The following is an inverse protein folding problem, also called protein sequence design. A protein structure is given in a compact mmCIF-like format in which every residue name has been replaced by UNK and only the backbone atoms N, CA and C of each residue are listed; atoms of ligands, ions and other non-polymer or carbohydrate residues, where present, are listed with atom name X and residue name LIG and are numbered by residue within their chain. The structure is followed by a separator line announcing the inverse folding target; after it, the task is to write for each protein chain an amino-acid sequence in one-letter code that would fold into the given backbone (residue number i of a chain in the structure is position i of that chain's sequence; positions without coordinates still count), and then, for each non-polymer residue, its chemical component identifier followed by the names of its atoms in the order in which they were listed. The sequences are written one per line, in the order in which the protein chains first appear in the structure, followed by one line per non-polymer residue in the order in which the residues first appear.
data_IF_712432592466
#
_entry.id   IF_712432592466
#
_cell.length_a   1.000
_cell.length_b   1.000
_cell.length_c   1.000
_cell.angle_alpha   90.00
_cell.angle_beta   90.00
_cell.angle_gamma   90.00
#
_symmetry.space_group_name_H-M   'P 1'
#
loop_
_entity.id
_entity.type
_entity.pdbx_description
1 polymer ?
#
# COMPACT_ATOMS: atom_id res chain seq x y z
N UNK A 1 56.55 -15.41 -50.83
CA UNK A 1 57.07 -16.05 -50.04
C UNK A 1 56.31 -16.07 -49.01
N UNK A 2 55.28 -16.93 -48.39
CA UNK A 2 54.86 -18.66 -48.88
C UNK A 2 53.70 -18.91 -48.75
N UNK A 3 53.34 -20.12 -49.68
CA UNK A 3 52.22 -20.94 -50.14
C UNK A 3 51.76 -21.80 -49.21
N UNK A 4 50.75 -22.26 -48.78
CA UNK A 4 49.64 -23.46 -48.77
C UNK A 4 50.47 -24.75 -47.85
N UNK A 5 49.73 -25.85 -47.08
CA UNK A 5 48.59 -25.89 -47.72
C UNK A 5 47.05 -26.49 -46.83
N UNK A 6 46.16 -26.65 -47.68
CA UNK A 6 44.73 -27.49 -47.22
C UNK A 6 45.32 -29.02 -46.71
N UNK A 7 44.38 -29.72 -45.96
CA UNK A 7 43.79 -31.06 -45.59
C UNK A 7 42.89 -31.84 -44.44
N UNK A 8 41.42 -31.63 -44.90
CA UNK A 8 40.83 -33.07 -44.52
C UNK A 8 40.56 -33.20 -42.80
N UNK A 9 39.28 -33.54 -41.96
CA UNK A 9 38.38 -34.44 -42.55
C UNK A 9 37.74 -34.57 -41.29
N UNK A 10 35.83 -35.16 -41.65
CA UNK A 10 35.26 -35.74 -40.72
C UNK A 10 34.97 -35.91 -39.51
N UNK A 11 34.23 -35.48 -38.42
CA UNK A 11 32.67 -36.05 -38.56
C UNK A 11 31.72 -35.15 -37.99
N UNK A 12 30.16 -35.74 -38.17
CA UNK A 12 29.18 -37.03 -38.22
C UNK A 12 29.09 -37.31 -36.62
N UNK A 13 27.87 -36.70 -36.52
CA UNK A 13 27.00 -37.36 -35.11
C UNK A 13 25.56 -36.02 -35.19
N UNK A 14 25.07 -36.99 -35.26
CA UNK A 14 23.21 -36.22 -35.67
C UNK A 14 23.09 -37.02 -34.06
N UNK A 15 22.54 -36.00 -33.24
CA UNK A 15 21.68 -36.79 -31.84
C UNK A 15 20.30 -35.79 -31.60
N UNK A 16 19.49 -36.74 -32.21
CA UNK A 16 18.01 -36.68 -32.03
C UNK A 16 17.61 -36.50 -29.94
N UNK A 17 17.04 -35.92 -29.25
CA UNK A 17 16.64 -36.17 -28.44
C UNK A 17 15.02 -36.23 -28.16
N UNK A 18 14.37 -36.87 -27.94
CA UNK A 18 13.51 -37.31 -27.99
C UNK A 18 12.30 -36.45 -27.09
N UNK A 19 11.13 -35.85 -27.78
CA UNK A 19 9.95 -35.23 -26.61
C UNK A 19 9.21 -36.34 -25.70
N UNK A 20 9.57 -36.78 -25.04
CA UNK A 20 9.14 -37.51 -23.52
C UNK A 20 7.62 -36.89 -23.19
N UNK A 21 6.38 -37.20 -23.73
CA UNK A 21 5.38 -37.10 -23.57
C UNK A 21 5.02 -37.47 -22.40
N UNK A 22 4.85 -36.57 -20.87
CA UNK A 22 4.30 -37.41 -19.52
C UNK A 22 2.36 -37.31 -19.69
N UNK A 23 2.11 -38.22 -20.06
CA UNK A 23 0.32 -37.53 -19.83
C UNK A 23 0.24 -37.99 -18.04
N UNK A 24 0.15 -36.47 -17.76
CA UNK A 24 -0.65 -36.87 -16.17
C UNK A 24 -2.33 -36.74 -16.47
N UNK A 25 -2.88 -38.06 -15.85
CA UNK A 25 -4.25 -37.96 -16.27
C UNK A 25 -4.38 -37.73 -14.83
N UNK A 26 -5.22 -36.33 -14.33
CA UNK A 26 -5.86 -36.11 -13.45
C UNK A 26 -7.37 -35.83 -13.44
N UNK A 27 -7.63 -37.00 -12.73
CA UNK A 27 -9.28 -37.70 -12.52
C UNK A 27 -9.82 -36.51 -11.85
N UNK A 28 -10.60 -35.61 -11.67
CA UNK A 28 -11.48 -34.74 -11.02
C UNK A 28 -12.88 -34.88 -11.05
N UNK A 29 -13.08 -35.87 -9.71
CA UNK A 29 -14.23 -36.75 -9.28
C UNK A 29 -14.99 -35.16 -8.49
N UNK A 30 -16.33 -34.71 -9.80
CA UNK A 30 -17.25 -33.74 -9.79
C UNK A 30 -18.28 -34.13 -8.25
N UNK A 31 -18.52 -33.74 -7.40
CA UNK A 31 -19.51 -34.00 -6.01
C UNK A 31 -20.27 -32.74 -6.23
N UNK A 32 -21.36 -33.03 -7.11
CA UNK A 32 -22.68 -31.87 -6.89
C UNK A 32 -22.99 -32.36 -5.31
N UNK A 33 -23.05 -31.00 -4.44
CA UNK A 33 -23.76 -31.05 -3.22
C UNK A 33 -25.31 -29.94 -3.95
N UNK A 34 -26.23 -30.88 -4.07
CA UNK A 34 -27.33 -30.51 -4.37
C UNK A 34 -27.70 -29.68 -3.04
N UNK A 35 -28.33 -28.27 -2.87
CA UNK A 35 -29.20 -27.92 -1.84
C UNK A 35 -30.45 -27.82 -1.57
N UNK A 36 -31.18 -27.73 -1.06
CA UNK A 36 -33.05 -27.95 -1.02
C UNK A 36 -33.95 -26.52 -1.00
N UNK A 37 -34.69 -26.61 -1.79
CA UNK A 37 -35.50 -25.01 -2.04
C UNK A 37 -36.31 -24.88 -0.51
N UNK A 38 -36.89 -23.83 -0.47
CA UNK A 38 -37.53 -23.06 0.60
C UNK A 38 -39.10 -22.99 0.12
N UNK A 39 -39.71 -23.94 0.62
CA UNK A 39 -41.44 -24.53 0.86
C UNK A 39 -42.15 -22.63 1.48
N UNK A 40 -43.16 -22.89 0.32
CA UNK A 40 -44.01 -21.89 0.28
C UNK A 40 -45.46 -22.31 1.30
N UNK A 41 -45.75 -21.66 1.91
CA UNK A 41 -47.12 -21.57 2.51
C UNK A 41 -48.03 -20.32 2.75
N UNK A 42 -48.96 -20.26 1.86
CA UNK A 42 -49.73 -19.46 1.43
C UNK A 42 -50.80 -19.50 2.95
N UNK A 43 -51.63 -19.01 3.20
CA UNK A 43 -53.10 -18.45 3.42
C UNK A 43 -53.60 -19.25 4.58
N UNK A 44 -54.53 -18.83 5.47
CA UNK A 44 -55.25 -19.15 6.15
C UNK A 44 -56.24 -18.17 6.64
N UNK A 45 -56.84 -17.16 6.18
CA UNK A 45 -57.65 -16.27 6.63
C UNK A 45 -58.79 -17.03 7.29
N UNK A 46 -59.46 -16.80 8.72
CA UNK A 46 -60.72 -17.02 9.00
C UNK A 46 -60.84 -16.00 10.34
N UNK A 47 -62.07 -14.90 9.67
CA UNK A 47 -62.62 -14.00 10.46
C UNK A 47 -63.65 -14.04 11.31
N UNK A 48 -63.74 -14.13 12.52
CA UNK A 48 -64.89 -14.24 13.71
C UNK A 48 -65.19 -13.19 14.33
N UNK A 49 -65.69 -12.22 13.67
CA UNK A 49 -66.17 -11.03 14.71
C UNK A 49 -67.23 -11.62 15.48
N UNK A 50 -66.49 -10.65 17.26
CA UNK A 50 -67.88 -10.59 17.85
C UNK A 50 -67.27 -9.92 19.86
N UNK A 51 -67.32 -8.43 19.77
CA UNK A 51 -68.22 -7.63 20.93
C UNK A 51 -67.89 -8.55 21.87
N UNK A 52 -67.05 -7.07 22.73
CA UNK A 52 -67.48 -6.61 24.16
C UNK A 52 -66.36 -5.89 24.99
N UNK A 53 -66.48 -5.03 25.44
CA UNK A 53 -65.55 -4.32 26.53
C UNK A 53 -65.49 -4.55 27.77
N UNK A 54 -64.33 -4.63 28.10
CA UNK A 54 -63.61 -4.32 30.01
C UNK A 54 -62.11 -3.69 29.76
N UNK A 55 -62.10 -3.23 30.65
CA UNK A 55 -61.05 -2.46 31.24
C UNK A 55 -59.66 -2.66 31.13
N UNK A 56 -58.87 -2.27 30.11
CA UNK A 56 -57.11 -2.56 30.41
C UNK A 56 -56.49 -1.29 31.50
N UNK A 57 -56.39 -1.77 32.71
CA UNK A 57 -55.23 -1.03 33.18
C UNK A 57 -53.93 -0.61 32.58
N UNK A 58 -53.34 -0.15 32.06
CA UNK A 58 -51.89 0.15 31.52
C UNK A 58 -50.68 -0.03 32.40
N UNK A 59 -50.11 -0.90 33.15
CA UNK A 59 -48.86 -0.92 33.77
C UNK A 59 -47.77 -0.58 32.49
N UNK A 60 -47.49 0.68 32.88
CA UNK A 60 -46.00 0.83 32.30
C UNK A 60 -44.82 -0.14 33.00
N UNK A 61 -44.21 -0.03 32.02
CA UNK A 61 -43.20 -0.96 32.42
C UNK A 61 -41.86 0.13 32.45
N UNK A 62 -41.61 0.70 33.67
CA UNK A 62 -40.20 1.81 33.92
C UNK A 62 -39.19 0.52 33.63
N UNK A 63 -38.54 0.69 32.30
CA UNK A 63 -37.22 0.55 32.53
C UNK A 63 -36.39 1.89 31.77
N UNK A 64 -35.92 2.30 32.46
CA UNK A 64 -35.11 3.32 32.66
C UNK A 64 -33.54 3.05 32.89
N UNK A 65 -32.54 1.80 32.58
CA UNK A 65 -31.17 1.62 32.73
C UNK A 65 -30.34 2.61 32.24
N UNK A 66 -30.51 3.48 32.13
CA UNK A 66 -29.16 4.36 32.07
C UNK A 66 -27.58 3.95 31.60
N UNK A 67 -28.34 3.42 30.84
CA UNK A 67 -26.09 2.63 30.06
C UNK A 67 -25.59 3.38 30.48
N UNK A 68 -24.52 3.44 31.29
CA UNK A 68 -23.38 4.77 31.21
C UNK A 68 -22.67 4.35 30.30
N UNK A 69 -22.74 5.24 29.46
CA UNK A 69 -21.32 5.67 28.01
C UNK A 69 -20.15 4.54 28.57
N UNK A 70 -19.39 3.64 27.70
CA UNK A 70 -18.16 2.78 28.39
C UNK A 70 -17.48 4.15 28.55
N UNK A 71 -16.17 4.39 29.41
CA UNK A 71 -15.58 4.95 29.56
C UNK A 71 -14.59 5.43 28.67
N UNK A 72 -15.03 6.77 27.77
CA UNK A 72 -13.57 7.25 26.57
C UNK A 72 -12.38 6.64 27.12
N UNK A 73 -11.71 5.77 25.69
CA UNK A 73 -10.23 5.61 26.12
C UNK A 73 -9.59 6.84 26.46
N UNK A 74 -8.46 6.98 27.47
CA UNK A 74 -7.83 8.19 28.19
C UNK A 74 -6.59 7.46 27.03
N UNK A 75 -6.17 7.37 26.09
CA UNK A 75 -5.31 7.57 25.36
C UNK A 75 -4.33 8.29 25.60
N UNK A 76 -2.90 8.69 25.51
CA UNK A 76 -2.44 10.06 26.01
C UNK A 76 -2.29 11.04 24.69
N UNK A 77 -3.06 12.03 24.91
CA UNK A 77 -3.08 13.11 23.85
C UNK A 77 -1.57 13.54 22.96
N UNK A 78 -2.44 13.57 21.90
CA UNK A 78 -0.57 14.39 21.01
C UNK A 78 0.04 15.27 21.71
N UNK A 79 0.86 15.30 21.61
CA UNK A 79 1.97 16.81 22.03
C UNK A 79 1.53 17.73 20.60
N UNK A 80 1.49 18.99 20.88
CA UNK A 80 1.90 19.77 19.72
C UNK A 80 3.75 19.77 19.08
N UNK A 81 3.32 19.98 17.78
CA UNK A 81 4.97 19.58 17.10
C UNK A 81 5.90 21.61 17.55
N UNK A 82 6.96 20.99 18.01
CA UNK A 82 7.64 22.32 18.48
C UNK A 82 8.43 22.85 17.07
N UNK A 83 8.60 24.20 17.02
CA UNK A 83 9.95 24.30 15.81
C UNK A 83 10.66 23.49 15.13
N UNK A 84 11.16 23.08 16.16
CA UNK A 84 12.59 21.92 16.18
C UNK A 84 12.02 20.60 16.67
N UNK A 85 12.40 19.13 16.00
CA UNK A 85 12.73 18.33 16.70
C UNK A 85 13.20 17.28 15.93
N UNK A 86 14.00 16.43 17.12
CA UNK A 86 15.28 15.19 16.36
C UNK A 86 14.95 14.19 17.19
N UNK A 87 14.95 12.92 16.47
CA UNK A 87 15.09 11.73 17.30
C UNK A 87 16.21 11.16 16.93
N UNK A 88 17.14 10.38 18.08
CA UNK A 88 18.42 9.92 17.88
C UNK A 88 18.06 8.54 17.23
N UNK A 89 18.74 7.88 16.71
CA UNK A 89 18.65 6.58 16.16
C UNK A 89 20.14 6.49 15.01
N UNK A 90 20.36 4.94 15.01
CA UNK A 90 21.65 4.54 14.74
C UNK A 90 21.37 5.03 13.04
N UNK A 91 22.36 5.23 12.08
CA UNK A 91 23.32 5.14 10.92
C UNK A 91 23.13 4.10 10.12
N UNK A 92 22.54 3.43 8.97
CA UNK A 92 23.03 2.29 8.34
C UNK A 92 23.47 2.78 6.81
N UNK A 93 24.21 2.50 6.06
CA UNK A 93 24.91 2.20 5.10
C UNK A 93 24.26 0.92 3.93
N UNK A 94 22.96 1.25 3.20
CA UNK A 94 23.00 -0.33 2.61
C UNK A 94 23.57 -0.74 1.71
N UNK A 95 23.69 -1.98 1.64
CA UNK A 95 23.55 -3.17 0.85
C UNK A 95 22.99 -3.26 -0.43
N UNK A 96 23.31 -3.69 -1.78
CA UNK A 96 23.05 -3.88 -2.73
C UNK A 96 21.27 -3.83 -2.49
N UNK A 97 20.33 -2.83 -3.34
CA UNK A 97 19.13 -2.70 -3.28
C UNK A 97 18.34 -2.88 -1.87
N UNK A 98 19.17 -2.71 -1.25
CA UNK A 98 19.26 -2.46 0.57
C UNK A 98 17.95 -1.60 1.22
N UNK A 99 17.78 -0.23 0.36
CA UNK A 99 17.55 1.39 0.80
C UNK A 99 16.03 0.92 1.86
N UNK A 100 15.59 -0.25 2.03
CA UNK A 100 14.30 -0.61 2.71
C UNK A 100 14.42 -1.21 3.97
N UNK A 101 15.27 -2.25 3.72
CA UNK A 101 15.41 -3.14 5.19
C UNK A 101 16.55 -2.31 5.76
N UNK A 102 17.92 -1.36 5.49
CA UNK A 102 18.18 -0.46 5.65
C UNK A 102 17.62 0.52 6.99
N UNK A 103 16.61 1.26 6.19
CA UNK A 103 15.85 2.03 6.57
C UNK A 103 14.89 1.47 7.80
N UNK A 104 14.15 -0.13 7.95
CA UNK A 104 13.77 -0.58 8.82
C UNK A 104 14.69 -0.67 9.97
N UNK A 105 16.03 -0.81 10.03
CA UNK A 105 16.54 -1.28 11.17
C UNK A 105 17.08 -0.15 11.73
N UNK A 106 16.93 1.26 10.90
CA UNK A 106 17.34 2.52 11.30
C UNK A 106 16.13 2.85 12.27
N UNK A 107 15.18 2.90 11.40
CA UNK A 107 13.80 2.76 12.52
C UNK A 107 13.82 2.05 13.92
N UNK A 108 14.13 0.94 13.68
CA UNK A 108 14.14 0.16 15.02
C UNK A 108 15.00 0.39 16.41
N UNK A 109 16.07 0.67 15.63
CA UNK A 109 16.99 1.37 16.09
C UNK A 109 16.47 2.84 16.84
N UNK A 110 15.70 3.30 17.08
CA UNK A 110 15.14 4.78 17.67
C UNK A 110 14.32 4.08 18.85
N UNK A 111 13.55 2.95 18.83
CA UNK A 111 12.95 1.47 19.85
C UNK A 111 14.09 0.99 20.71
N UNK A 112 15.53 1.21 20.77
CA UNK A 112 16.14 0.67 21.36
C UNK A 112 16.89 -1.52 20.65
N UNK A 113 16.54 -1.39 19.25
CA UNK A 113 16.65 -2.38 18.73
C UNK A 113 17.41 -2.31 18.00
N UNK A 114 18.40 -3.25 18.30
CA UNK A 114 20.15 -3.29 17.17
C UNK A 114 19.82 -4.90 16.32
N UNK A 115 19.67 -4.49 14.96
CA UNK A 115 19.27 -5.93 14.44
C UNK A 115 19.97 -4.99 12.89
N UNK A 116 20.43 -6.09 12.25
CA UNK A 116 21.38 -6.25 11.38
C UNK A 116 20.49 -6.04 10.48
N UNK A 117 21.03 -4.87 9.01
CA UNK A 117 20.16 -4.95 7.46
C UNK A 117 20.17 -6.58 7.01
N UNK A 118 21.59 -7.11 7.05
CA UNK A 118 21.65 -8.84 6.57
C UNK A 118 19.95 -9.77 7.04
N UNK A 119 19.63 -9.39 8.20
CA UNK A 119 18.57 -10.48 8.96
C UNK A 119 17.66 -9.45 8.35
N UNK A 120 17.49 -8.32 7.81
CA UNK A 120 15.92 -7.94 7.85
C UNK A 120 16.08 -8.27 6.07
N UNK A 121 17.06 -8.24 5.34
CA UNK A 121 17.24 -8.22 3.86
C UNK A 121 16.34 -9.16 2.85
N UNK A 122 16.21 -10.55 3.42
CA UNK A 122 15.45 -11.29 2.71
C UNK A 122 13.99 -11.35 3.03
N UNK A 123 13.63 -11.13 4.23
CA UNK A 123 12.09 -11.33 4.86
C UNK A 123 11.55 -10.47 4.29
N UNK A 124 12.31 -8.76 4.08
CA UNK A 124 11.67 -7.67 3.78
C UNK A 124 11.65 -7.69 2.40
N UNK A 125 12.97 -8.15 1.94
CA UNK A 125 12.87 -7.51 0.07
C UNK A 125 12.65 -8.56 -0.97
N UNK A 126 12.68 -9.96 0.20
CA UNK A 126 12.93 -10.82 -0.76
C UNK A 126 14.27 -11.75 -1.55
N UNK A 127 14.21 -12.77 -2.12
CA UNK A 127 15.45 -13.02 -2.20
C UNK A 127 16.11 -12.78 -3.71
N UNK A 128 15.16 -12.38 -4.12
CA UNK A 128 15.38 -11.33 -5.73
C UNK A 128 16.12 -9.95 -5.66
N UNK A 129 17.45 -10.47 -5.69
CA UNK A 129 18.69 -9.43 -5.58
C UNK A 129 18.61 -7.97 -6.57
N UNK A 130 17.93 -8.02 -7.57
CA UNK A 130 17.32 -7.12 -7.92
C UNK A 130 16.01 -6.05 -7.81
N UNK A 131 15.40 -6.56 -6.67
CA UNK A 131 14.02 -6.30 -6.20
C UNK A 131 14.45 -5.35 -5.20
N UNK A 132 13.78 -4.16 -4.98
CA UNK A 132 13.41 -3.36 -3.80
C UNK A 132 12.64 -4.05 -2.85
N UNK A 133 12.13 -3.43 -1.76
CA UNK A 133 11.37 -3.83 -0.64
C UNK A 133 9.91 -2.81 -1.29
N UNK A 134 8.31 -3.44 -1.06
CA UNK A 134 7.51 -3.03 -0.58
C UNK A 134 7.17 -3.03 0.97
N UNK A 135 6.03 -2.06 1.52
CA UNK A 135 5.79 -1.92 2.63
C UNK A 135 4.99 -3.11 3.52
N UNK A 136 4.46 -4.25 2.65
CA UNK A 136 3.63 -5.37 3.17
C UNK A 136 4.31 -5.92 3.63
N UNK A 137 5.68 -6.58 3.97
CA UNK A 137 6.19 -7.21 4.78
C UNK A 137 7.02 -7.38 5.75
N UNK A 138 6.85 -5.58 6.28
CA UNK A 138 7.07 -4.61 7.47
C UNK A 138 6.22 -5.51 8.43
N UNK A 139 5.41 -5.06 8.74
CA UNK A 139 4.91 -5.36 10.11
C UNK A 139 4.17 -6.70 10.18
N UNK A 140 4.55 -8.05 9.30
CA UNK A 140 4.28 -9.21 10.29
C UNK A 140 5.91 -10.07 10.45
N UNK A 141 6.71 -9.03 9.95
CA UNK A 141 8.52 -9.47 10.32
C UNK A 141 8.60 -8.83 11.05
N UNK A 142 8.66 -7.85 11.91
CA UNK A 142 8.98 -6.87 13.35
C UNK A 142 7.69 -7.48 14.49
N UNK A 143 6.61 -7.76 14.03
CA UNK A 143 5.54 -8.20 14.81
C UNK A 143 6.25 -9.45 15.54
N UNK A 144 6.52 -10.62 14.71
CA UNK A 144 7.09 -11.73 14.50
C UNK A 144 8.05 -11.86 15.73
N UNK A 145 9.45 -11.21 15.20
CA UNK A 145 10.61 -10.89 15.86
C UNK A 145 10.74 -10.41 17.31
N UNK A 146 9.76 -8.77 16.92
CA UNK A 146 9.94 -7.77 18.01
C UNK A 146 9.09 -7.47 19.00
N UNK A 147 7.88 -8.31 18.42
CA UNK A 147 6.63 -7.57 19.13
C UNK A 147 6.19 -6.40 18.96
N UNK A 148 6.31 -5.50 17.77
CA UNK A 148 5.83 -4.54 17.42
C UNK A 148 5.08 -4.78 16.48
N UNK A 149 4.63 -3.14 15.90
CA UNK A 149 3.66 -3.23 14.91
C UNK A 149 4.20 -1.85 13.51
N UNK A 150 3.72 -2.47 12.42
CA UNK A 150 4.06 -1.37 11.32
C UNK A 150 2.54 -0.69 10.84
N UNK A 151 2.24 0.44 10.40
CA UNK A 151 1.46 0.70 9.86
C UNK A 151 2.10 1.80 8.38
N UNK A 152 1.41 1.28 7.11
CA UNK A 152 1.94 2.80 6.21
C UNK A 152 0.77 3.02 5.54
N UNK A 153 0.47 4.61 5.34
CA UNK A 153 -0.71 4.71 4.58
C UNK A 153 -0.05 5.48 3.80
N UNK A 154 -1.20 6.15 2.50
CA UNK A 154 -0.89 7.46 1.80
C UNK A 154 -1.11 8.48 2.06
N UNK A 155 -0.86 9.63 1.47
CA UNK A 155 -1.54 10.83 1.82
C UNK A 155 -1.40 11.54 2.78
N UNK A 156 0.50 11.15 3.32
CA UNK A 156 1.08 12.22 3.80
C UNK A 156 1.05 13.73 3.83
N UNK A 157 1.88 14.24 4.65
CA UNK A 157 1.75 15.82 4.60
C UNK A 157 3.36 15.77 5.53
N UNK A 158 3.89 17.08 4.90
CA UNK A 158 5.27 17.62 5.77
C UNK A 158 4.77 17.90 7.33
N UNK A 159 3.07 18.32 7.15
CA UNK A 159 2.61 18.54 8.70
C UNK A 159 2.69 17.55 9.24
N UNK A 160 1.95 15.99 8.73
CA UNK A 160 1.56 15.23 9.66
C UNK A 160 3.14 14.29 10.24
N UNK A 161 4.14 14.60 9.02
CA UNK A 161 5.49 13.92 9.54
C UNK A 161 6.11 14.72 10.73
N UNK A 162 5.99 16.36 10.86
CA UNK A 162 6.40 16.80 11.97
C UNK A 162 5.83 16.51 12.85
N UNK A 163 4.08 16.37 13.03
CA UNK A 163 3.59 16.02 14.25
C UNK A 163 4.15 14.33 14.91
N UNK A 164 4.18 13.25 13.89
CA UNK A 164 4.78 11.95 14.45
C UNK A 164 6.17 11.91 14.70
N UNK A 165 7.41 12.85 14.14
CA UNK A 165 8.79 13.14 14.91
C UNK A 165 8.78 13.96 16.29
N UNK A 166 7.51 14.82 16.53
CA UNK A 166 7.65 15.35 17.90
C UNK A 166 7.14 14.64 18.84
N UNK A 167 6.55 13.66 18.74
CA UNK A 167 5.44 12.97 19.51
C UNK A 167 6.94 10.99 19.25
N UNK A 168 7.83 11.46 19.01
CA UNK A 168 8.65 10.26 18.95
C UNK A 168 8.54 9.10 18.14
N UNK A 169 7.41 9.40 17.19
CA UNK A 169 7.62 7.86 15.88
C UNK A 169 8.94 8.63 14.60
N UNK A 170 9.39 7.49 14.01
CA UNK A 170 10.74 7.78 12.77
C UNK A 170 9.80 7.35 11.92
N UNK A 171 8.83 8.21 10.97
CA UNK A 171 8.39 7.96 9.43
C UNK A 171 9.23 7.79 8.81
N UNK A 172 8.99 6.25 7.85
CA UNK A 172 9.71 6.02 7.01
C UNK A 172 9.39 6.56 5.61
N UNK A 173 9.72 7.03 4.38
CA UNK A 173 8.98 7.22 3.00
C UNK A 173 9.66 6.58 1.94
N UNK A 174 9.24 6.74 0.85
CA UNK A 174 9.61 6.37 -0.70
C UNK A 174 9.79 7.64 -1.02
N UNK A 175 10.80 8.17 -1.76
CA UNK A 175 11.09 9.69 -2.64
C UNK A 175 11.38 8.64 -3.69
N UNK A 176 11.55 9.25 -4.83
CA UNK A 176 13.03 9.93 -5.68
C UNK A 176 14.35 10.32 -5.06
N UNK A 177 14.95 9.12 -5.50
CA UNK A 177 16.20 10.17 -5.02
C UNK A 177 17.86 9.90 -6.39
N UNK A 178 17.81 11.11 -6.71
CA UNK A 178 18.84 11.26 -7.60
C UNK A 178 20.37 10.50 -7.78
N UNK A 179 20.89 9.48 -8.16
CA UNK A 179 22.28 9.13 -8.08
C UNK A 179 22.90 9.57 -9.38
N UNK A 180 23.68 9.96 -9.24
CA UNK A 180 24.39 10.37 -10.67
C UNK A 180 24.85 9.41 -11.31
N UNK A 181 25.07 8.23 -10.67
CA UNK A 181 26.08 7.39 -11.72
C UNK A 181 24.89 6.43 -11.87
N UNK A 182 23.43 6.27 -11.93
CA UNK A 182 22.54 5.61 -12.05
C UNK A 182 21.45 5.59 -12.92
N UNK A 183 21.06 7.32 -12.14
CA UNK A 183 20.16 7.77 -12.67
C UNK A 183 18.94 7.84 -11.73
N UNK A 184 17.56 8.21 -11.61
CA UNK A 184 16.82 8.07 -10.53
C UNK A 184 16.49 6.88 -10.03
N UNK A 185 16.05 6.72 -8.85
CA UNK A 185 15.56 5.42 -7.92
C UNK A 185 14.70 5.62 -6.78
N UNK A 186 13.61 5.01 -7.08
CA UNK A 186 12.59 4.74 -5.89
C UNK A 186 13.81 4.68 -4.45
N UNK A 187 13.42 5.48 -3.62
CA UNK A 187 14.17 5.00 -2.67
C UNK A 187 13.66 5.29 -1.00
N UNK A 188 14.07 4.07 -0.30
CA UNK A 188 13.63 4.34 1.48
C UNK A 188 14.57 5.37 1.80
N UNK A 189 13.73 6.06 2.95
CA UNK A 189 14.28 7.32 4.18
C UNK A 189 13.43 6.68 5.36
N UNK A 190 14.72 7.43 5.84
CA UNK A 190 13.99 7.44 7.67
C UNK A 190 13.51 8.96 8.02
N UNK A 191 12.91 9.68 8.40
CA UNK A 191 12.63 10.96 9.17
C UNK A 191 13.02 11.26 10.38
N UNK A 192 14.78 11.86 10.44
CA UNK A 192 14.69 12.14 11.99
C UNK A 192 14.47 12.81 12.61
N UNK A 193 14.03 14.15 11.97
CA UNK A 193 13.83 15.18 12.55
C UNK A 193 13.85 16.32 11.65
N UNK A 194 13.29 17.59 11.70
CA UNK A 194 13.10 18.81 11.37
C UNK A 194 13.43 19.94 11.98
N UNK A 195 13.69 20.77 11.37
CA UNK A 195 13.44 22.35 11.78
C UNK A 195 12.62 23.55 10.52
N UNK A 196 11.66 24.25 11.09
CA UNK A 196 10.54 25.06 10.42
C UNK A 196 11.47 26.16 9.88
N UNK A 197 12.46 26.70 10.72
CA UNK A 197 13.16 28.03 10.77
C UNK A 197 13.72 27.80 9.05
N UNK A 198 14.44 26.62 9.01
CA UNK A 198 14.95 26.17 7.81
C UNK A 198 14.11 25.87 6.63
N UNK A 199 12.74 25.55 7.55
CA UNK A 199 12.00 24.58 6.34
C UNK A 199 12.66 23.11 5.92
N UNK A 200 13.05 22.44 6.61
CA UNK A 200 13.68 21.09 6.38
C UNK A 200 13.50 20.00 7.05
N UNK A 201 13.83 18.65 6.35
CA UNK A 201 13.56 17.52 6.87
C UNK A 201 14.96 17.47 7.31
N UNK A 202 15.11 16.23 7.99
CA UNK A 202 16.69 15.74 8.20
C UNK A 202 16.65 14.46 8.32
N UNK A 203 16.76 13.35 7.13
CA UNK A 203 16.72 12.20 7.09
C UNK A 203 17.56 11.25 7.13
N UNK A 204 18.21 10.58 7.95
CA UNK A 204 18.92 9.22 8.16
C UNK A 204 18.75 8.58 6.17
N UNK A 205 19.68 8.43 5.26
CA UNK A 205 19.56 8.15 4.01
C UNK A 205 20.60 6.89 3.86
N UNK A 206 20.39 6.02 3.32
CA UNK A 206 21.25 4.96 3.78
C UNK A 206 22.24 4.97 2.25
N UNK A 207 22.31 6.05 1.52
CA UNK A 207 23.24 5.86 0.46
C UNK A 207 23.68 7.55 0.43
N UNK A 208 23.20 8.53 1.48
CA UNK A 208 23.70 9.58 1.57
C UNK A 208 24.37 9.96 2.94
N UNK A 209 23.99 9.09 4.15
CA UNK A 209 24.83 9.17 5.08
C UNK A 209 23.23 10.11 6.15
N UNK A 210 23.93 10.16 7.38
CA UNK A 210 23.16 10.72 8.70
C UNK A 210 22.77 11.85 8.43
N UNK A 211 21.45 12.75 8.58
CA UNK A 211 21.12 13.86 9.24
C UNK A 211 21.56 14.57 7.54
N UNK A 212 20.45 14.40 7.14
CA UNK A 212 20.88 14.56 5.48
C UNK A 212 19.90 15.89 5.39
N UNK A 213 19.99 17.05 5.17
CA UNK A 213 18.93 17.92 4.87
C UNK A 213 18.41 17.69 3.62
N UNK A 214 16.61 17.98 3.91
CA UNK A 214 15.71 17.67 2.74
C UNK A 214 14.86 19.10 2.87
N UNK A 215 15.16 19.96 1.82
CA UNK A 215 13.54 21.09 2.29
C UNK A 215 12.32 20.62 1.91
N UNK A 216 11.23 20.88 2.48
CA UNK A 216 10.47 20.56 2.73
C UNK A 216 9.34 20.35 0.88
N UNK A 217 9.71 21.31 0.38
CA UNK A 217 9.35 21.72 -0.89
C UNK A 217 9.80 20.46 -2.02
N UNK A 218 11.19 20.00 -1.32
CA UNK A 218 12.01 18.99 -2.71
C UNK A 218 11.45 17.58 -1.90
N UNK A 219 10.92 17.95 -0.79
CA UNK A 219 10.64 16.52 -0.10
C UNK A 219 9.37 16.04 -0.46
N UNK A 220 8.35 16.79 -0.67
CA UNK A 220 7.28 16.68 -1.20
C UNK A 220 7.24 16.87 -2.21
N UNK A 221 8.04 17.11 -3.34
CA UNK A 221 7.94 16.99 -4.78
C UNK A 221 8.72 15.62 -5.28
N UNK A 222 9.34 15.34 -4.25
CA UNK A 222 9.86 13.84 -4.60
C UNK A 222 9.17 12.50 -4.36
N UNK A 223 8.30 12.85 -3.19
CA UNK A 223 7.34 11.97 -1.97
C UNK A 223 5.98 11.99 -2.59
N UNK A 224 5.70 12.96 -3.86
CA UNK A 224 4.42 13.00 -4.67
C UNK A 224 4.24 11.45 -5.45
N UNK A 225 4.81 11.34 -6.29
CA UNK A 225 4.64 10.25 -7.13
C UNK A 225 4.83 8.84 -6.69
N UNK A 226 5.10 8.78 -5.38
CA UNK A 226 4.65 7.54 -4.65
C UNK A 226 3.78 7.73 -3.51
N UNK A 227 2.60 8.68 -3.78
CA UNK A 227 1.61 8.79 -3.12
C UNK A 227 1.36 9.24 -1.80
N UNK A 228 2.11 9.99 -1.85
CA UNK A 228 2.59 10.78 0.07
C UNK A 228 2.93 9.28 0.98
N UNK A 229 3.41 8.38 0.23
CA UNK A 229 3.01 7.07 1.46
C UNK A 229 3.94 7.01 2.63
N UNK A 230 3.72 6.62 3.61
CA UNK A 230 4.69 6.59 5.06
C UNK A 230 4.22 5.33 5.16
N UNK A 231 5.48 4.93 6.15
CA UNK A 231 5.62 3.92 7.10
C UNK A 231 6.00 4.20 8.30
N UNK A 232 4.99 3.78 9.12
CA UNK A 232 5.75 3.57 11.32
C UNK A 232 5.87 2.76 11.74
N UNK A 233 6.91 2.13 12.59
CA UNK A 233 6.99 1.04 13.11
C UNK A 233 6.57 1.46 14.75
N UNK A 234 5.71 0.89 15.34
CA UNK A 234 5.41 1.59 16.80
C UNK A 234 5.16 0.13 17.74
N UNK A 235 5.76 0.77 19.13
CA UNK A 235 5.24 -0.16 20.22
C UNK A 235 3.23 -0.01 20.21
N UNK A 236 2.66 -1.71 20.24
CA UNK A 236 1.02 -1.86 20.09
C UNK A 236 0.70 -0.60 20.93
N UNK A 237 1.56 -0.33 22.74
CA UNK A 237 0.89 0.20 23.28
C UNK A 237 0.65 2.08 23.04
N UNK A 238 1.16 2.40 21.32
CA UNK A 238 1.82 3.65 21.49
C UNK A 238 0.55 4.08 20.14
N UNK A 239 -0.12 2.89 19.78
CA UNK A 239 -1.20 2.63 19.14
C UNK A 239 -2.33 4.03 18.82
N UNK A 240 -3.01 4.09 19.58
CA UNK A 240 -3.91 5.07 20.09
C UNK A 240 -3.69 6.52 20.25
N UNK A 241 -2.21 6.57 20.20
CA UNK A 241 -1.52 8.27 20.47
C UNK A 241 -1.07 8.20 18.54
N UNK A 242 -1.09 6.68 17.77
CA UNK A 242 -0.37 7.07 16.64
C UNK A 242 -1.82 7.45 15.91
N UNK A 243 -2.54 6.51 16.25
CA UNK A 243 -4.16 7.03 15.41
C UNK A 243 -4.32 8.71 15.75
N UNK A 244 -4.51 9.12 17.16
CA UNK A 244 -4.79 10.42 17.17
C UNK A 244 -4.17 11.73 16.21
N UNK A 245 -2.54 11.37 16.25
CA UNK A 245 -1.45 12.24 15.78
C UNK A 245 -2.15 12.05 13.83
N UNK A 246 -2.58 10.51 13.39
CA UNK A 246 -2.64 10.33 11.90
C UNK A 246 -3.78 11.32 11.58
N UNK A 247 -4.95 10.81 12.35
CA UNK A 247 -6.63 11.52 12.73
C UNK A 247 -7.38 10.78 12.05
N UNK A 248 -8.21 11.32 11.16
CA UNK A 248 -9.15 10.78 10.36
C UNK A 248 -8.32 10.07 9.12
N UNK A 249 -7.46 10.43 8.68
CA UNK A 249 -6.82 9.48 7.82
C UNK A 249 -6.42 8.19 8.26
N UNK A 250 -6.44 7.80 9.16
CA UNK A 250 -6.63 6.31 10.12
C UNK A 250 -7.47 5.75 9.49
N UNK A 251 -8.77 6.02 8.78
CA UNK A 251 -9.89 5.05 8.34
C UNK A 251 -9.19 5.36 7.02
N UNK A 252 -9.57 3.67 6.33
CA UNK A 252 -9.41 3.77 4.59
C UNK A 252 -10.18 4.58 3.67
N UNK A 253 -11.13 4.58 3.98
CA UNK A 253 -12.10 5.00 3.46
C UNK A 253 -11.83 6.50 3.10
N UNK A 254 -11.78 7.05 4.53
CA UNK A 254 -11.66 8.64 4.61
C UNK A 254 -9.80 9.48 4.23
N UNK A 255 -8.77 8.22 4.33
CA UNK A 255 -7.46 8.53 3.44
C UNK A 255 -7.87 8.41 2.83
N UNK A 256 -8.41 7.44 1.37
CA UNK A 256 -9.01 7.46 0.04
C UNK A 256 -9.38 8.71 -0.69
N UNK A 257 -10.65 9.09 0.22
CA UNK A 257 -11.34 10.14 -0.09
C UNK A 257 -10.35 11.21 0.03
N UNK A 258 -9.85 11.46 0.73
CA UNK A 258 -9.16 12.90 1.01
C UNK A 258 -8.01 12.79 0.08
N UNK A 259 -7.10 11.35 0.04
CA UNK A 259 -6.44 11.49 -1.04
C UNK A 259 -6.66 11.66 -2.53
N UNK A 260 -7.59 10.96 -3.03
CA UNK A 260 -8.42 11.41 -4.27
C UNK A 260 -8.47 13.08 -4.48
N UNK A 261 -9.52 13.50 -3.48
CA UNK A 261 -9.62 15.54 -3.58
C UNK A 261 -8.40 16.30 -3.82
N UNK A 262 -7.58 15.78 -2.83
CA UNK A 262 -5.91 16.61 -3.05
C UNK A 262 -5.52 16.39 -4.15
N UNK A 263 -5.12 15.13 -4.79
CA UNK A 263 -4.22 14.50 -5.52
C UNK A 263 -4.73 15.45 -7.19
N UNK A 264 -6.19 15.11 -7.19
CA UNK A 264 -7.14 15.75 -8.20
C UNK A 264 -6.78 16.97 -8.37
N UNK A 265 -6.99 17.98 -7.11
CA UNK A 265 -6.78 19.21 -7.19
C UNK A 265 -5.16 19.84 -7.29
N UNK A 266 -4.09 18.98 -6.79
CA UNK A 266 -2.59 18.76 -7.93
C UNK A 266 -2.53 18.42 -8.94
N UNK A 267 -2.87 17.57 -9.27
CA UNK A 267 -2.81 17.17 -10.94
C UNK A 267 -3.21 18.48 -11.58
N UNK A 268 -4.78 18.97 -11.58
CA UNK A 268 -5.08 19.95 -12.33
C UNK A 268 -3.95 21.24 -12.15
N UNK A 269 -3.57 21.55 -10.67
CA UNK A 269 -2.62 23.29 -10.44
C UNK A 269 -1.44 23.11 -11.10
N UNK A 270 -0.56 22.01 -10.74
CA UNK A 270 0.54 21.84 -11.26
C UNK A 270 0.86 21.08 -12.66
N UNK A 271 -0.17 20.13 -13.22
CA UNK A 271 -0.07 20.02 -14.62
C UNK A 271 1.55 18.89 -14.68
N UNK A 272 2.17 18.35 -14.17
CA UNK A 272 3.32 17.54 -13.62
C UNK A 272 2.73 16.60 -14.31
N UNK A 273 4.19 15.61 -14.64
CA UNK A 273 3.99 13.96 -14.82
C UNK A 273 3.63 13.37 -12.84
N UNK A 274 4.46 13.98 -12.12
CA UNK A 274 4.04 12.92 -10.64
C UNK A 274 2.93 13.34 -10.44
N UNK A 275 2.22 14.60 -10.25
CA UNK A 275 1.46 15.03 -9.69
C UNK A 275 -0.17 14.22 -10.36
N UNK A 276 0.37 13.54 -11.90
CA UNK A 276 -1.10 12.87 -12.32
C UNK A 276 -0.95 11.69 -12.05
N UNK A 277 0.44 11.00 -11.99
CA UNK A 277 1.05 9.87 -11.55
C UNK A 277 0.16 9.55 -10.16
N UNK A 278 0.63 10.74 -9.16
CA UNK A 278 -0.10 9.93 -8.00
C UNK A 278 -1.77 10.15 -7.57
N UNK A 279 -2.25 11.25 -8.69
CA UNK A 279 -3.62 10.99 -8.57
C UNK A 279 -4.65 10.21 -9.24
N UNK A 280 -3.73 9.36 -10.40
CA UNK A 280 -3.93 8.04 -10.55
C UNK A 280 -4.07 6.59 -9.95
N UNK A 281 -3.16 6.97 -8.75
CA UNK A 281 -2.83 6.25 -8.07
C UNK A 281 -4.60 6.15 -6.77
N UNK A 282 -4.29 7.57 -6.38
CA UNK A 282 -5.85 8.02 -5.74
C UNK A 282 -6.69 7.63 -6.25
N UNK A 283 -7.17 8.07 -7.69
CA UNK A 283 -8.36 7.76 -8.07
C UNK A 283 -8.80 6.20 -8.18
N UNK A 284 -7.72 5.50 -8.33
CA UNK A 284 -7.32 3.52 -8.28
C UNK A 284 -7.88 3.08 -6.97
N UNK A 285 -7.43 3.75 -5.89
CA UNK A 285 -7.58 3.64 -4.50
C UNK A 285 -8.91 3.74 -3.98
N UNK A 286 -9.40 4.98 -4.84
CA UNK A 286 -10.99 5.29 -4.34
C UNK A 286 -12.23 4.61 -5.55
N UNK A 287 -11.60 3.93 -6.19
CA UNK A 287 -12.25 3.08 -7.39
C UNK A 287 -12.53 3.73 -8.39
N UNK A 288 -12.44 4.78 -8.38
CA UNK A 288 -12.99 5.85 -9.77
C UNK A 288 -12.06 5.47 -11.53
N UNK A 289 -12.27 3.69 -11.30
CA UNK A 289 -11.06 3.46 -12.25
C UNK A 289 -10.74 4.47 -13.68
N UNK A 290 -11.90 4.47 -14.08
CA UNK A 290 -12.14 5.66 -15.76
C UNK A 290 -10.93 6.56 -15.89
N UNK A 291 -11.24 7.36 -14.51
CA UNK A 291 -10.31 8.93 -13.99
C UNK A 291 -8.94 8.36 -13.80
N UNK A 292 -8.77 7.04 -13.30
CA UNK A 292 -7.73 6.68 -12.53
C UNK A 292 -6.60 6.02 -13.93
N UNK A 293 -7.48 5.74 -15.03
CA UNK A 293 -6.50 5.05 -16.66
C UNK A 293 -6.27 6.57 -17.01
N UNK A 294 -7.59 7.70 -16.77
CA UNK A 294 -7.43 8.90 -17.90
C UNK A 294 -5.83 9.80 -16.94
N UNK A 295 -5.74 9.71 -15.71
CA UNK A 295 -4.87 9.86 -15.16
C UNK A 295 -3.21 9.64 -15.26
N UNK A 296 -3.31 8.45 -15.12
CA UNK A 296 -1.85 7.47 -15.38
C UNK A 296 -1.73 7.50 -16.66
N UNK A 297 -2.88 7.63 -17.89
CA UNK A 297 -2.19 7.99 -19.55
C UNK A 297 -1.64 9.27 -19.61
N UNK A 298 -2.01 10.59 -18.98
CA UNK A 298 -1.89 11.93 -18.72
C UNK A 298 -0.51 12.02 -18.24
N UNK A 299 -0.44 11.16 -17.36
CA UNK A 299 1.25 11.31 -16.67
C UNK A 299 2.02 10.69 -17.29
N UNK A 300 1.82 9.65 -18.25
CA UNK A 300 2.93 8.65 -19.30
C UNK A 300 3.25 9.74 -20.16
N UNK A 301 1.92 10.18 -20.78
CA UNK A 301 2.50 11.38 -21.72
C UNK A 301 3.06 12.34 -21.73
N UNK A 302 3.67 13.05 -19.70
CA UNK A 302 4.53 13.89 -20.06
C UNK A 302 6.32 13.16 -20.09
N UNK A 303 6.11 11.75 -19.41
CA UNK A 303 7.73 11.02 -19.71
C UNK A 303 7.31 9.98 -19.20
N UNK A 304 8.90 9.32 -19.18
CA UNK A 304 9.36 7.86 -18.61
C UNK A 304 8.49 8.06 -17.18
N UNK A 305 7.75 6.53 -16.87
CA UNK A 305 7.60 6.32 -15.15
C UNK A 305 8.09 4.78 -15.15
N UNK A 306 9.18 4.39 -15.82
CA UNK A 306 9.95 3.55 -15.37
C UNK A 306 10.63 4.26 -13.95
N UNK A 307 10.13 2.70 -12.65
CA UNK A 307 10.51 3.20 -11.46
C UNK A 307 9.36 3.57 -10.53
N UNK A 308 8.51 4.19 -10.89
CA UNK A 308 7.18 4.24 -10.18
C UNK A 308 6.67 2.60 -9.98
N UNK A 309 6.59 1.98 -8.90
CA UNK A 309 6.25 0.90 -8.90
C UNK A 309 4.90 0.88 -8.17
N UNK A 310 4.47 2.03 -7.42
CA UNK A 310 2.70 1.68 -7.40
C UNK A 310 1.95 1.70 -9.17
N UNK A 311 2.85 2.11 -9.88
CA UNK A 311 1.86 1.99 -10.92
C UNK A 311 1.74 0.40 -11.40
N UNK A 312 3.01 0.04 -11.17
CA UNK A 312 3.18 -1.64 -11.99
C UNK A 312 1.76 -2.65 -11.80
N UNK A 313 0.89 -1.95 -10.62
CA UNK A 313 -0.65 -2.76 -10.19
C UNK A 313 -1.47 -1.70 -10.22
N UNK A 314 -1.79 -0.75 -10.09
CA UNK A 314 -2.62 0.30 -10.30
C UNK A 314 -3.35 0.33 -12.01
N UNK A 315 -2.16 0.90 -12.85
CA UNK A 315 -2.86 0.97 -14.14
C UNK A 315 -3.30 -0.56 -14.59
N UNK A 316 -2.42 -1.70 -15.14
CA UNK A 316 -3.12 -2.35 -15.27
C UNK A 316 -4.92 -3.15 -14.84
N UNK A 317 -4.58 -3.04 -13.53
CA UNK A 317 -6.07 -3.07 -12.57
C UNK A 317 -6.94 -2.53 -12.68
N UNK A 318 -6.73 -0.95 -13.26
CA UNK A 318 -8.54 -0.23 -13.47
C UNK A 318 -8.51 -0.49 -14.82
N UNK A 319 -7.19 -0.64 -16.07
CA UNK A 319 -7.90 -1.47 -17.33
C UNK A 319 -8.51 -2.37 -16.96
N UNK A 320 -8.16 -3.27 -16.03
CA UNK A 320 -9.29 -4.50 -16.09
C UNK A 320 -10.38 -4.44 -15.70
N UNK A 321 -10.47 -3.42 -14.71
CA UNK A 321 -12.11 -3.17 -14.14
C UNK A 321 -12.86 -2.50 -15.16
N UNK A 322 -12.16 -1.96 -15.89
CA UNK A 322 -13.08 -1.61 -17.15
C UNK A 322 -13.17 -2.22 -18.63
N UNK A 323 -12.79 -3.53 -18.38
CA UNK A 323 -13.22 -5.04 -19.23
C UNK A 323 -12.24 -4.40 -20.50
N UNK A 324 -11.09 -3.66 -20.12
CA UNK A 324 -9.69 -3.41 -21.35
C UNK A 324 -9.04 -4.33 -20.94
N UNK A 325 -8.99 -6.00 -21.26
CA UNK A 325 -8.28 -6.88 -20.91
C UNK A 325 -7.05 -7.05 -22.08
N UNK A 326 -7.20 -6.52 -22.84
CA UNK A 326 -5.61 -6.76 -23.36
C UNK A 326 -4.65 -5.38 -23.80
N UNK A 327 -5.35 -4.01 -23.36
CA UNK A 327 -4.58 -3.16 -22.90
C UNK A 327 -4.00 -3.27 -21.34
N UNK A 328 -4.41 -4.04 -20.84
CA UNK A 328 -3.95 -4.64 -19.60
C UNK A 328 -2.78 -5.16 -19.40
N UNK A 329 -2.90 -6.44 -20.25
CA UNK A 329 -1.46 -7.21 -20.37
C UNK A 329 -0.65 -6.35 -21.10
N UNK A 330 -0.75 -5.56 -22.07
CA UNK A 330 0.06 -4.42 -22.41
C UNK A 330 0.78 -3.48 -21.66
N UNK A 331 -0.10 -3.37 -20.71
CA UNK A 331 0.61 -2.35 -19.79
C UNK A 331 1.42 -3.17 -18.45
N UNK A 332 0.95 -4.00 -18.26
CA UNK A 332 1.82 -5.02 -17.44
C UNK A 332 2.96 -5.28 -18.15
N UNK A 333 2.99 -5.63 -19.04
CA UNK A 333 4.51 -5.79 -20.17
C UNK A 333 5.13 -5.24 -19.87
N UNK A 334 4.75 -3.15 -20.14
CA UNK A 334 6.05 -2.80 -20.64
C UNK A 334 5.90 -1.92 -19.11
N UNK A 335 5.55 -1.82 -18.21
CA UNK A 335 5.52 -1.91 -16.42
C UNK A 335 6.33 -2.76 -15.86
N UNK A 336 6.47 -3.57 -16.18
CA UNK A 336 7.15 -4.98 -15.51
C UNK A 336 8.73 -4.92 -15.75
N UNK A 337 9.23 -5.32 -14.87
CA UNK A 337 11.03 -5.19 -15.05
C UNK A 337 11.31 -6.94 -15.08
N UNK A 338 10.29 -7.65 -15.44
CA UNK A 338 10.00 -9.06 -15.61
C UNK A 338 9.88 -8.91 -16.87
N UNK A 339 10.52 -10.29 -17.92
CA UNK A 339 9.67 -10.63 -19.42
C UNK A 339 8.64 -11.60 -19.32
N UNK A 340 8.17 -12.04 -18.27
CA UNK A 340 7.10 -13.12 -18.04
C UNK A 340 6.10 -13.01 -18.25
N UNK A 341 5.37 -13.17 -19.78
CA UNK A 341 3.87 -12.65 -20.02
C UNK A 341 2.74 -14.08 -19.72
N UNK A 342 2.53 -13.60 -18.78
CA UNK A 342 1.18 -14.67 -18.44
C UNK A 342 0.13 -15.25 -20.19
N UNK A 343 0.05 -16.61 -19.96
CA UNK A 343 -0.69 -16.71 -21.02
C UNK A 343 -2.35 -16.85 -21.06
N UNK A 344 -2.63 -16.43 -19.83
CA UNK A 344 -3.95 -16.40 -19.23
C UNK A 344 -4.50 -14.80 -19.22
N UNK A 345 -5.56 -14.18 -19.16
CA UNK A 345 -6.01 -12.88 -18.71
C UNK A 345 -6.16 -13.34 -17.06
N UNK A 346 -5.47 -12.34 -16.41
CA UNK A 346 -5.74 -12.39 -14.80
C UNK A 346 -6.73 -11.68 -14.75
N UNK A 347 -7.95 -12.43 -13.74
CA UNK A 347 -8.95 -11.17 -13.88
C UNK A 347 -8.65 -10.15 -12.78
N UNK A 348 -9.12 -9.11 -12.88
CA UNK A 348 -8.71 -7.76 -11.21
C UNK A 348 -8.81 -8.63 -9.89
N UNK A 349 -7.58 -8.08 -9.67
CA UNK A 349 -7.26 -8.52 -7.93
C UNK A 349 -8.74 -8.78 -7.17
N UNK A 350 -8.66 -9.25 -5.85
CA UNK A 350 -9.98 -9.24 -5.00
C UNK A 350 -9.81 -7.54 -4.27
N UNK A 351 -8.46 -6.83 -4.20
CA UNK A 351 -8.80 -5.51 -3.96
C UNK A 351 -9.77 -4.98 -4.94
N UNK A 352 -9.37 -4.51 -5.99
CA UNK A 352 -10.37 -4.41 -7.61
C UNK A 352 -11.27 -4.52 -7.18
N UNK A 353 -12.14 -5.78 -6.73
CA UNK A 353 -13.40 -6.33 -6.47
C UNK A 353 -13.85 -5.72 -5.40
N UNK A 354 -12.96 -5.73 -4.58
CA UNK A 354 -13.91 -5.26 -2.98
C UNK A 354 -14.16 -3.87 -3.20
N UNK A 355 -13.08 -3.21 -3.94
CA UNK A 355 -13.45 -1.61 -4.35
C UNK A 355 -14.89 -1.40 -4.99
N UNK A 356 -15.09 -1.90 -6.48
CA UNK A 356 -16.17 -2.32 -7.09
C UNK A 356 -17.66 -2.24 -6.36
N UNK A 357 -17.42 -3.23 -5.26
CA UNK A 357 -18.43 -3.96 -4.61
C UNK A 357 -18.79 -2.68 -3.28
N UNK A 358 -17.87 -1.76 -2.69
CA UNK A 358 -17.67 -1.39 -1.84
C UNK A 358 -18.68 0.06 -2.21
N UNK A 359 -18.81 0.44 -3.61
CA UNK A 359 -19.58 1.76 -3.66
C UNK A 359 -20.95 1.35 -3.59
N UNK A 360 -21.18 -0.04 -3.71
CA UNK A 360 -23.02 -0.53 -3.53
C UNK A 360 -23.60 -0.57 -2.21
N UNK A 361 -23.22 0.14 -1.03
CA UNK A 361 -23.38 0.46 0.14
C UNK A 361 -23.38 1.83 0.28
N UNK A 362 -24.61 2.35 0.58
CA UNK A 362 -24.69 3.73 1.44
C UNK A 362 -24.08 3.26 3.14
N UNK A 363 -23.29 4.55 2.98
CA UNK A 363 -22.91 4.92 4.55
C UNK A 363 -23.78 5.10 5.47
N UNK A 364 -24.10 3.71 6.14
CA UNK A 364 -24.99 3.97 7.72
C UNK A 364 -23.38 3.47 8.68
N UNK A 365 -23.54 5.26 9.39
CA UNK A 365 -22.79 5.16 9.68
C UNK A 365 -22.83 4.54 11.11
N UNK A 366 -22.58 3.01 11.58
CA UNK A 366 -22.93 2.85 12.36
C UNK A 366 -21.09 2.60 13.02
N UNK A 367 -21.37 3.65 14.28
CA UNK A 367 -20.23 2.80 15.44
C UNK A 367 -20.28 1.24 15.71
N UNK A 368 -19.21 1.24 15.04
CA UNK A 368 -18.11 0.14 15.40
C UNK A 368 -17.31 0.25 16.17
N UNK A 369 -17.22 0.34 17.15
CA UNK A 369 -16.40 0.18 18.25
C UNK A 369 -16.61 -1.78 18.73
N UNK A 370 -15.24 -2.55 18.45
CA UNK A 370 -14.62 -3.22 19.02
C UNK A 370 -13.44 -3.44 18.41
#
# INVERSE_FOLDING_TARGET
MVRVPSHLMRSGIAVRFAVGLVSLVLVVALALVAAPAPGSHADGAVNVMADAAAAATEVAPSYAASVAAPPVDQGPEPRSAPASASIDMKHVWQSLNNCGPASVVMALSSLGIDVSQEDARIPLRGANVLSGMGPQKVDPWISANFGLRAVWRNNGTNDLLRRLVANGFTPMVTQWMQDPSISRIAHWRVVRGYDDALATFYVNDPMLGRMVPLSYQWFQNEWQPFSYRYLVVYDPKDELLLRRIVGEDWNDLRMRANFYERTKAEALAQNTQNAWIAFGEAAYGYGAFAEAVAAFEKGIAFGSVQGVFTMRSSYPQALRALGRQQDAAVAAQRLSTTTVSPTVAAPPDGFALYLAFARGLPFQGAHLAE
#
